data_IF_005331987000
#
_entry.id   IF_005331987000
#
_cell.length_a   1.000
_cell.length_b   1.000
_cell.length_c   1.000
_cell.angle_alpha   90.00
_cell.angle_beta   90.00
_cell.angle_gamma   90.00
#
_symmetry.space_group_name_H-M   'P 1'
#
loop_
_entity.id
_entity.type
_entity.pdbx_description
1 polymer ?
#
# COMPACT_ATOMS: atom_id res chain seq x y z
N UNK A 1 -15.27 -6.37 17.21
CA UNK A 1 -13.98 -6.85 17.95
C UNK A 1 -13.69 -8.49 19.25
N UNK A 2 -14.94 -8.33 19.91
CA UNK A 2 -14.51 -9.46 20.89
C UNK A 2 -14.71 -10.61 19.44
N UNK A 3 -15.55 -10.84 19.02
CA UNK A 3 -15.38 -11.94 17.73
C UNK A 3 -14.10 -12.41 16.85
N UNK A 4 -13.91 -11.28 16.78
CA UNK A 4 -11.99 -11.02 16.22
C UNK A 4 -11.21 -12.19 16.76
N UNK A 5 -10.93 -11.56 18.20
CA UNK A 5 -10.08 -12.33 19.56
C UNK A 5 -10.57 -13.45 19.60
N UNK A 6 -12.04 -14.13 19.73
CA UNK A 6 -11.88 -15.53 19.51
C UNK A 6 -11.45 -16.53 18.48
N UNK A 7 -10.89 -15.86 17.60
CA UNK A 7 -10.48 -16.54 16.01
C UNK A 7 -9.52 -16.26 16.48
N UNK A 8 -8.14 -16.73 17.31
CA UNK A 8 -7.04 -16.20 17.68
C UNK A 8 -5.59 -16.17 16.54
N UNK A 9 -5.96 -17.65 16.24
CA UNK A 9 -4.80 -17.51 14.89
C UNK A 9 -5.08 -17.31 13.84
N UNK A 10 -6.50 -17.08 13.10
CA UNK A 10 -6.73 -16.43 12.14
C UNK A 10 -5.93 -15.32 11.93
N UNK A 11 -6.74 -14.52 13.22
CA UNK A 11 -6.37 -13.32 13.78
C UNK A 11 -5.06 -12.28 13.65
N UNK A 12 -4.15 -13.27 14.10
CA UNK A 12 -2.54 -12.86 14.07
C UNK A 12 -1.63 -13.56 12.99
N UNK A 13 -2.32 -14.55 11.88
CA UNK A 13 -1.60 -14.53 10.58
C UNK A 13 -2.48 -13.05 10.08
N UNK A 14 -3.60 -12.94 10.20
CA UNK A 14 -3.50 -11.61 9.34
C UNK A 14 -2.63 -10.43 9.96
N UNK A 15 -2.56 -9.91 10.91
CA UNK A 15 -1.85 -9.05 11.55
C UNK A 15 -0.50 -9.22 10.78
N UNK A 16 0.30 -10.52 10.82
CA UNK A 16 1.55 -11.05 10.35
C UNK A 16 1.44 -10.13 8.52
N UNK A 17 0.35 -10.85 8.13
CA UNK A 17 0.36 -10.53 6.34
C UNK A 17 -0.12 -9.02 6.32
N UNK A 18 -0.59 -8.51 7.14
CA UNK A 18 -0.52 -6.99 7.23
C UNK A 18 0.40 -6.18 7.76
N UNK A 19 1.28 -6.93 8.21
CA UNK A 19 2.71 -5.71 9.24
C UNK A 19 3.23 -5.96 7.44
N UNK A 20 3.72 -7.79 6.55
CA UNK A 20 4.46 -7.36 5.60
C UNK A 20 4.05 -6.98 4.63
N UNK A 21 2.81 -6.83 4.36
CA UNK A 21 1.98 -5.98 3.24
C UNK A 21 2.31 -4.68 3.37
N UNK A 22 2.40 -4.08 4.86
CA UNK A 22 2.58 -2.35 4.82
C UNK A 22 3.81 -2.36 4.76
N UNK A 23 5.11 -3.25 5.20
CA UNK A 23 6.76 -2.76 4.39
C UNK A 23 6.68 -2.92 3.38
N UNK A 24 5.86 -4.05 2.60
CA UNK A 24 6.35 -4.67 1.05
C UNK A 24 5.74 -3.40 0.59
N UNK A 25 4.43 -2.52 0.87
CA UNK A 25 4.01 -1.30 -0.17
C UNK A 25 4.63 -0.58 -0.48
N UNK A 26 6.17 -0.42 0.34
CA UNK A 26 7.02 0.56 0.00
C UNK A 26 8.59 0.14 -0.48
N UNK A 27 8.37 -1.04 -0.92
CA UNK A 27 9.33 -1.81 -1.88
C UNK A 27 9.33 -1.55 -3.21
N UNK A 28 10.56 -1.82 -4.09
CA UNK A 28 10.26 -2.20 -5.51
C UNK A 28 8.80 -2.82 -6.21
N UNK A 29 8.26 -1.86 -7.14
CA UNK A 29 7.40 -1.82 -7.40
C UNK A 29 6.27 -3.11 -7.91
N UNK A 30 7.50 -4.20 -8.34
CA UNK A 30 7.24 -5.46 -8.65
C UNK A 30 6.59 -6.27 -6.98
N UNK A 31 7.52 -5.91 -6.09
CA UNK A 31 7.18 -6.47 -4.74
C UNK A 31 6.04 -5.60 -4.06
N UNK A 32 6.08 -4.69 -4.37
CA UNK A 32 4.61 -3.91 -3.68
C UNK A 32 3.47 -4.45 -4.33
N UNK A 33 3.83 -4.88 -5.54
CA UNK A 33 2.22 -4.87 -6.56
C UNK A 33 1.88 -6.48 -5.61
N UNK A 34 2.93 -7.05 -5.22
CA UNK A 34 2.33 -8.79 -4.94
C UNK A 34 2.18 -8.19 -3.00
N UNK A 35 3.16 -8.09 -2.77
CA UNK A 35 2.83 -8.52 -1.05
C UNK A 35 1.71 -7.33 -0.74
N UNK A 36 0.89 -6.24 -1.28
CA UNK A 36 -0.23 -5.81 -0.82
C UNK A 36 -1.35 -6.88 -0.96
N UNK A 37 -1.16 -8.00 -1.34
CA UNK A 37 -2.58 -8.70 -1.77
C UNK A 37 -2.56 -9.25 -0.56
N UNK A 38 -1.35 -10.10 0.40
CA UNK A 38 -1.43 -10.72 1.15
C UNK A 38 -2.43 -10.72 2.46
N UNK A 39 -2.80 -8.98 3.18
CA UNK A 39 -3.72 -8.38 3.99
C UNK A 39 -5.00 -8.71 3.29
N UNK A 40 -5.34 -8.25 2.14
CA UNK A 40 -6.52 -8.69 1.16
C UNK A 40 -6.37 -10.21 1.21
N UNK A 41 -6.45 -11.00 0.92
CA UNK A 41 -6.40 -12.59 0.88
C UNK A 41 -6.25 -13.04 2.22
N UNK A 42 -5.96 -12.54 3.42
CA UNK A 42 -5.78 -13.11 4.30
C UNK A 42 -7.50 -12.10 5.12
N UNK A 43 -8.40 -11.03 4.29
CA UNK A 43 -9.13 -10.53 4.64
C UNK A 43 -10.08 -11.58 4.61
N UNK A 44 -10.07 -11.73 2.88
CA UNK A 44 -10.99 -12.65 1.86
C UNK A 44 -10.87 -13.95 2.82
N UNK A 45 -10.54 -14.62 3.03
CA UNK A 45 -10.27 -15.82 3.67
C UNK A 45 -11.08 -16.42 4.75
N UNK A 46 -10.88 -14.85 5.48
CA UNK A 46 -11.97 -14.47 6.76
C UNK A 46 -13.13 -13.61 6.45
N UNK A 47 -13.76 -13.35 5.27
CA UNK A 47 -14.77 -12.96 4.80
C UNK A 47 -15.95 -12.86 6.15
N UNK A 48 -16.51 -14.29 6.38
CA UNK A 48 -17.71 -14.46 7.43
C UNK A 48 -17.35 -13.27 8.99
N UNK A 49 -16.26 -13.76 9.65
CA UNK A 49 -16.25 -12.93 10.89
C UNK A 49 -15.78 -11.60 10.70
N UNK A 50 -15.22 -11.09 9.23
CA UNK A 50 -14.23 -9.69 8.52
C UNK A 50 -15.60 -9.58 8.44
N UNK A 51 -16.87 -9.56 7.69
CA UNK A 51 -18.13 -8.80 6.72
C UNK A 51 -18.89 -7.31 7.75
N UNK A 52 -18.52 -8.17 9.00
CA UNK A 52 -19.10 -6.30 9.65
C UNK A 52 -18.00 -5.47 9.82
N UNK A 53 -16.65 -5.86 10.07
CA UNK A 53 -15.87 -4.75 9.71
C UNK A 53 -15.19 -4.19 8.67
N UNK A 54 -15.63 -4.79 7.63
CA UNK A 54 -15.46 -4.76 6.33
C UNK A 54 -16.92 -3.18 6.08
N UNK A 55 -17.79 -3.47 6.49
CA UNK A 55 -18.67 -2.62 6.33
C UNK A 55 -18.74 -1.47 7.34
N UNK A 56 -18.02 -1.49 8.16
CA UNK A 56 -17.49 -0.69 9.00
C UNK A 56 -16.16 0.45 8.15
N UNK A 57 -15.25 -0.13 7.85
CA UNK A 57 -14.59 0.71 7.05
C UNK A 57 -14.67 1.05 5.72
N UNK A 58 -15.86 0.27 4.73
CA UNK A 58 -16.44 1.08 3.56
C UNK A 58 -17.39 2.62 4.36
N UNK A 59 -17.85 2.01 5.33
CA UNK A 59 -18.70 3.80 6.04
C UNK A 59 -17.49 4.51 6.47
N UNK A 60 -16.62 4.45 6.69
CA UNK A 60 -15.81 5.13 7.63
C UNK A 60 -15.77 6.10 6.55
N UNK A 61 -14.80 7.24 7.29
CA UNK A 61 -14.59 8.59 6.32
C UNK A 61 -14.14 8.43 5.35
N UNK A 62 -12.59 7.62 5.77
CA UNK A 62 -11.52 7.10 5.13
C UNK A 62 -12.07 6.28 3.74
N UNK A 63 -12.97 5.34 4.06
CA UNK A 63 -13.76 4.37 3.21
C UNK A 63 -14.68 5.44 1.85
N UNK A 64 -15.14 6.09 2.63
CA UNK A 64 -16.11 6.57 1.87
C UNK A 64 -15.43 8.29 0.74
N UNK A 65 -14.23 8.37 1.67
CA UNK A 65 -13.28 9.25 0.31
C UNK A 65 -12.63 8.49 -0.64
N UNK A 66 -11.72 7.31 -0.25
CA UNK A 66 -11.58 6.11 -1.42
C UNK A 66 -12.65 5.79 -2.42
N UNK A 67 -14.28 5.98 -1.93
CA UNK A 67 -15.03 5.27 -2.66
C UNK A 67 -15.35 6.68 -3.95
N UNK A 68 -15.60 7.50 -2.94
CA UNK A 68 -15.78 9.17 -3.95
C UNK A 68 -14.79 8.81 -5.01
N UNK A 69 -13.41 9.14 -4.49
CA UNK A 69 -12.40 9.10 -5.61
C UNK A 69 -11.99 8.07 -7.11
N UNK A 70 -12.92 6.68 -6.29
CA UNK A 70 -13.60 5.53 -7.22
C UNK A 70 -14.55 5.50 -8.52
N UNK A 71 -15.44 6.42 -7.60
CA UNK A 71 -16.28 6.78 -8.28
C UNK A 71 -16.15 8.26 -9.32
N UNK A 72 -15.25 8.75 -9.06
CA UNK A 72 -15.09 10.10 -9.71
C UNK A 72 -14.07 9.81 -10.93
N UNK A 73 -13.23 8.54 -10.55
CA UNK A 73 -12.17 8.30 -11.85
C UNK A 73 -12.78 7.94 -12.55
N UNK A 74 -13.62 6.70 -12.02
CA UNK A 74 -14.33 6.07 -12.98
C UNK A 74 -15.55 7.43 -14.13
N UNK A 75 -15.83 8.22 -13.40
CA UNK A 75 -16.75 9.12 -14.24
C UNK A 75 -15.58 10.25 -15.22
N UNK A 76 -14.63 10.50 -14.61
CA UNK A 76 -13.21 10.81 -15.39
C UNK A 76 -12.96 9.96 -17.30
N UNK A 77 -13.22 8.65 -16.64
CA UNK A 77 -12.46 7.80 -17.46
C UNK A 77 -13.85 7.92 -18.83
N UNK A 78 -14.78 8.06 -18.63
CA UNK A 78 -15.70 8.35 -19.60
C UNK A 78 -15.50 9.35 -20.37
N UNK A 79 -15.05 10.17 -19.93
CA UNK A 79 -14.39 11.49 -20.73
C UNK A 79 -12.96 11.62 -21.45
N UNK A 80 -12.23 10.85 -20.32
CA UNK A 80 -10.85 10.65 -21.03
C UNK A 80 -10.62 10.53 -22.93
N UNK A 81 -9.92 10.94 -23.64
CA UNK A 81 -9.66 10.85 -24.78
C UNK A 81 -8.67 9.61 -25.25
N UNK A 82 -7.61 9.02 -24.24
CA UNK A 82 -7.54 7.99 -23.96
C UNK A 82 -7.87 6.60 -23.11
N UNK A 83 -8.87 5.95 -23.68
CA UNK A 83 -9.57 5.15 -22.39
C UNK A 83 -8.44 4.51 -21.88
N UNK A 84 -7.50 3.59 -22.60
CA UNK A 84 -6.77 2.56 -22.67
C UNK A 84 -5.64 2.61 -21.20
N UNK A 85 -5.07 3.92 -21.71
CA UNK A 85 -4.39 4.55 -20.31
C UNK A 85 -5.10 4.76 -19.27
N UNK A 86 -6.35 5.70 -19.51
CA UNK A 86 -7.01 5.64 -18.42
C UNK A 86 -7.52 4.19 -17.27
N UNK A 87 -7.90 2.76 -18.47
CA UNK A 87 -7.89 1.73 -17.63
C UNK A 87 -6.74 1.50 -16.80
N UNK A 88 -5.85 1.98 -17.19
CA UNK A 88 -4.24 0.93 -16.63
C UNK A 88 -4.18 2.10 -15.32
N UNK A 89 -4.37 3.57 -15.23
CA UNK A 89 -4.23 4.40 -14.10
C UNK A 89 -5.54 3.54 -12.99
N UNK A 90 -6.72 3.19 -13.39
CA UNK A 90 -7.70 2.81 -13.14
C UNK A 90 -7.55 1.85 -11.88
N UNK A 91 -6.70 0.88 -12.28
CA UNK A 91 -6.50 -0.34 -11.96
C UNK A 91 -5.76 0.00 -10.80
N UNK A 92 -5.14 1.28 -10.13
CA UNK A 92 -4.68 1.30 -9.35
C UNK A 92 -5.68 1.58 -7.58
N UNK A 93 -7.24 1.56 -7.80
CA UNK A 93 -8.00 1.48 -7.33
C UNK A 93 -8.10 0.08 -6.43
N UNK A 94 -7.30 -0.97 -7.53
CA UNK A 94 -7.50 -1.84 -6.33
C UNK A 94 -6.85 -1.31 -4.75
N UNK A 95 -5.82 -0.98 -5.13
CA UNK A 95 -5.27 -0.99 -3.49
C UNK A 95 -5.89 -0.20 -2.80
N UNK A 96 -7.22 0.50 -2.76
CA UNK A 96 -8.53 0.86 -1.96
C UNK A 96 -8.83 -0.89 -1.02
N UNK A 97 -9.06 -2.02 -1.28
CA UNK A 97 -9.35 -2.77 -0.46
C UNK A 97 -8.42 -3.29 0.18
N UNK A 98 -7.02 -2.51 0.71
CA UNK A 98 -6.15 -2.36 1.08
C UNK A 98 -6.98 -1.63 2.57
N UNK A 99 -7.71 -0.78 2.70
CA UNK A 99 -8.55 -0.21 3.78
C UNK A 99 -9.39 -1.15 4.92
N UNK A 100 -10.70 -2.02 4.14
CA UNK A 100 -10.92 -3.18 4.88
C UNK A 100 -10.07 -4.21 5.23
N UNK A 101 -8.91 -4.61 4.43
CA UNK A 101 -8.14 -5.64 4.75
C UNK A 101 -7.62 -5.34 6.01
N UNK A 102 -6.94 -3.88 6.06
CA UNK A 102 -6.21 -3.19 7.09
C UNK A 102 -6.87 -2.67 8.45
N UNK A 103 -8.46 -3.03 8.30
CA UNK A 103 -9.50 -2.38 9.03
C UNK A 103 -9.83 -3.11 10.42
N UNK A 104 -9.84 -4.63 9.83
CA UNK A 104 -10.00 -5.76 10.33
C UNK A 104 -9.20 -6.14 11.39
N UNK A 105 -7.94 -6.00 11.27
CA UNK A 105 -6.72 -5.61 12.20
C UNK A 105 -6.36 -4.56 12.75
N UNK A 106 -7.28 -3.88 12.57
CA UNK A 106 -6.76 -1.97 13.52
C UNK A 106 -6.58 -2.22 14.80
N UNK A 107 -7.17 -2.89 15.73
CA UNK A 107 -6.54 -3.11 17.35
C UNK A 107 -4.92 -3.37 17.34
N UNK A 108 -3.86 -3.45 16.33
CA UNK A 108 -2.31 -3.80 16.04
C UNK A 108 -2.44 -2.87 15.45
N UNK A 109 -3.04 -1.15 15.55
CA UNK A 109 -2.66 0.17 14.91
C UNK A 109 -1.45 0.30 14.93
N UNK A 110 -0.40 0.28 16.40
CA UNK A 110 1.05 0.37 16.88
C UNK A 110 1.85 -0.35 15.88
N UNK A 111 1.82 -1.57 15.52
CA UNK A 111 2.63 -2.40 14.54
C UNK A 111 2.05 -2.15 13.42
N UNK A 112 0.64 -1.44 12.38
CA UNK A 112 1.02 -1.25 11.84
C UNK A 112 1.51 0.18 11.57
N UNK A 113 1.43 1.37 12.20
CA UNK A 113 2.17 2.36 11.55
C UNK A 113 3.55 2.08 11.88
N UNK A 114 4.16 1.28 12.40
CA UNK A 114 5.57 0.62 12.73
C UNK A 114 6.47 -0.08 11.46
N UNK A 115 5.37 -0.83 10.79
CA UNK A 115 5.44 -1.53 9.82
C UNK A 115 5.60 -0.62 8.58
N UNK A 116 4.68 0.23 8.42
CA UNK A 116 4.43 1.64 7.23
C UNK A 116 6.15 2.53 7.70
N UNK A 117 6.88 2.46 8.78
CA UNK A 117 7.26 3.58 8.79
C UNK A 117 8.93 2.84 8.71
N UNK A 118 8.78 1.57 8.76
CA UNK A 118 9.83 0.35 8.55
C UNK A 118 9.84 0.25 6.84
N UNK A 119 8.72 0.61 6.36
CA UNK A 119 8.99 0.79 4.99
C UNK A 119 9.43 1.57 4.32
N UNK A 120 9.29 2.78 5.01
CA UNK A 120 9.88 4.17 4.68
C UNK A 120 11.46 4.03 4.83
N UNK A 121 11.81 3.66 5.96
CA UNK A 121 13.05 3.99 6.30
C UNK A 121 13.98 2.79 5.31
N UNK A 122 13.39 1.58 4.83
CA UNK A 122 13.87 0.59 3.87
C UNK A 122 14.06 1.47 2.53
N UNK A 123 13.22 2.00 2.32
CA UNK A 123 13.52 2.97 1.10
C UNK A 123 14.26 4.06 1.07
N UNK A 124 14.59 4.82 2.44
CA UNK A 124 15.71 6.05 2.30
C UNK A 124 16.71 4.86 2.66
N UNK A 125 16.89 3.56 2.87
CA UNK A 125 18.31 3.34 2.69
C UNK A 125 18.99 2.92 1.23
N UNK A 126 17.81 2.25 -0.11
CA UNK A 126 17.83 1.92 -1.27
C UNK A 126 18.07 3.11 -2.01
N UNK A 127 17.51 5.00 -1.43
CA UNK A 127 18.60 5.96 -1.67
C UNK A 127 19.72 6.33 -1.30
N UNK A 128 20.10 5.97 -0.33
CA UNK A 128 21.51 5.95 0.40
C UNK A 128 22.48 5.01 -0.95
N UNK A 129 22.15 3.88 -0.51
CA UNK A 129 23.00 2.87 -1.64
C UNK A 129 23.06 3.56 -3.20
N UNK A 130 21.88 4.40 -3.26
CA UNK A 130 21.96 4.20 -4.77
C UNK A 130 22.66 5.80 -4.98
N UNK A 131 22.80 6.68 -4.37
CA UNK A 131 23.73 7.56 -3.81
C UNK A 131 25.51 7.34 -3.86
N UNK A 132 25.61 6.28 -2.90
CA UNK A 132 26.53 5.34 -3.15
C UNK A 132 27.33 4.87 -4.51
N UNK A 133 26.09 4.27 -4.82
CA UNK A 133 26.08 3.48 -6.64
C UNK A 133 26.67 4.48 -7.46
N UNK A 134 25.98 5.58 -7.26
CA UNK A 134 26.41 7.13 -8.83
C UNK A 134 27.83 7.62 -8.10
N UNK A 135 28.55 7.82 -6.75
CA UNK A 135 29.06 8.09 -7.00
C UNK A 135 30.95 7.33 -6.80
N UNK A 136 30.32 5.99 -6.49
CA UNK A 136 31.66 5.01 -6.89
C UNK A 136 32.14 3.92 -7.80
N UNK A 137 31.12 5.25 -8.42
CA UNK A 137 30.65 4.35 -10.14
C UNK A 137 30.36 2.69 -10.02
N UNK A 138 29.33 1.82 -8.74
CA UNK A 138 29.03 0.88 -9.11
C UNK A 138 27.64 0.82 -9.50
N UNK A 139 27.77 -0.34 -10.78
CA UNK A 139 26.81 -0.62 -11.81
C UNK A 139 25.27 -1.15 -10.98
N UNK A 140 26.06 -2.29 -9.97
CA UNK A 140 24.69 -3.06 -8.82
C UNK A 140 24.21 -2.17 -8.29
N UNK A 141 24.36 -0.93 -7.49
CA UNK A 141 24.17 -0.20 -6.76
C UNK A 141 23.08 1.32 -7.81
N UNK A 142 23.08 1.19 -8.86
CA UNK A 142 22.50 2.10 -9.76
C UNK A 142 21.11 1.32 -9.92
N UNK A 143 19.84 2.39 -9.49
CA UNK A 143 18.83 2.05 -10.26
C UNK A 143 17.83 2.64 -11.50
N UNK A 144 17.46 2.38 -12.02
CA UNK A 144 16.44 3.03 -13.51
C UNK A 144 15.96 4.49 -12.36
N UNK A 145 16.43 5.62 -13.37
CA UNK A 145 15.81 6.54 -12.60
C UNK A 145 15.61 8.02 -14.03
N UNK A 146 15.17 8.99 -13.63
CA UNK A 146 15.35 10.16 -14.47
C UNK A 146 16.70 11.09 -14.42
N UNK A 147 16.71 11.77 -15.40
CA UNK A 147 18.34 12.31 -15.12
C UNK A 147 18.17 13.62 -13.43
N UNK A 148 19.39 13.55 -12.67
CA UNK A 148 19.05 14.40 -11.68
C UNK A 148 18.54 14.30 -10.49
N UNK A 149 17.92 12.72 -10.62
CA UNK A 149 16.69 12.52 -9.42
C UNK A 149 17.10 11.46 -8.63
N UNK A 150 17.19 11.22 -7.16
CA UNK A 150 17.24 9.93 -6.60
C UNK A 150 15.68 9.39 -6.15
N UNK A 151 15.35 8.29 -6.91
CA UNK A 151 14.46 7.73 -6.60
C UNK A 151 14.90 6.21 -5.40
N UNK A 152 15.93 6.00 -5.40
CA UNK A 152 16.33 4.36 -5.08
C UNK A 152 15.36 3.44 -5.38
N UNK A 153 14.68 2.68 -4.70
CA UNK A 153 13.78 1.62 -5.81
C UNK A 153 12.22 2.46 -6.08
N UNK A 154 11.54 4.03 -5.46
CA UNK A 154 10.82 4.47 -5.86
C UNK A 154 10.63 5.24 -7.17
N UNK A 155 9.98 4.51 -8.78
CA UNK A 155 10.49 5.32 -9.65
C UNK A 155 9.01 5.44 -10.18
N UNK A 156 8.35 6.81 -10.40
CA UNK A 156 9.22 8.18 -10.06
C UNK A 156 9.66 8.41 -8.80
N UNK A 157 10.28 9.67 -8.57
CA UNK A 157 10.65 10.02 -7.05
C UNK A 157 9.00 10.63 -6.31
N UNK A 158 8.58 9.86 -5.85
CA UNK A 158 6.90 10.11 -4.79
C UNK A 158 7.14 9.82 -3.76
N UNK A 159 8.72 9.72 -2.81
CA UNK A 159 8.81 9.70 -1.75
C UNK A 159 8.06 10.76 -0.49
N UNK A 160 8.51 12.14 -1.53
CA UNK A 160 7.35 12.80 -0.51
C UNK A 160 5.96 12.99 -0.87
N UNK A 161 5.24 12.44 -1.70
CA UNK A 161 3.64 12.30 -2.00
C UNK A 161 3.25 10.81 -0.92
N UNK A 162 3.89 9.94 -1.10
CA UNK A 162 3.90 8.52 -0.10
C UNK A 162 4.09 9.14 1.24
N UNK A 163 4.87 10.04 1.63
CA UNK A 163 5.12 10.74 3.10
C UNK A 163 3.89 11.71 3.65
N UNK A 164 3.54 12.07 2.76
CA UNK A 164 2.17 13.16 2.74
C UNK A 164 1.29 12.50 2.78
N UNK A 165 1.03 11.18 1.99
CA UNK A 165 -0.49 10.56 2.12
C UNK A 165 -0.14 9.60 3.32
N UNK A 166 1.07 9.38 3.87
CA UNK A 166 0.81 8.44 5.06
C UNK A 166 0.68 9.16 6.61
N UNK A 167 0.54 10.49 6.49
CA UNK A 167 0.54 11.55 7.64
C UNK A 167 -0.97 12.23 7.71
N UNK A 168 -1.25 12.05 6.49
CA UNK A 168 -2.61 12.64 6.81
C UNK A 168 -3.17 14.56 5.88
#
# INVERSE_FOLDING_TARGET
MERNRRDGRGYRTHGALAVLGLVGLLAYDGAAEFLVWFPVAACLVRAIPACREVVVAALSPVGLAAMGVAAWSAVSLVWSLDQRQGFDEWAAVRHALLIPALWVVRDHRAWLIAALAMGFALGHVTQVGHAIGVWGDVAWLRWPRLPDRNSGWWDPVVGGSLATAAVG
#
